data_IF_787636500619
#
_entry.id   IF_787636500619
#
_cell.length_a   1.000
_cell.length_b   1.000
_cell.length_c   1.000
_cell.angle_alpha   90.00
_cell.angle_beta   90.00
_cell.angle_gamma   90.00
#
_symmetry.space_group_name_H-M   'P 1'
#
loop_
_entity.id
_entity.type
_entity.pdbx_description
1 polymer ?
#
# COMPACT_ATOMS: atom_id res chain seq x y z
N UNK A 1 27.22 -15.42 -26.49
CA UNK A 1 25.83 -15.40 -26.27
C UNK A 1 24.85 -13.81 -26.03
N UNK A 2 25.47 -13.05 -24.77
CA UNK A 2 25.31 -11.77 -24.20
C UNK A 2 24.83 -10.75 -25.74
N UNK A 3 25.93 -10.48 -26.45
CA UNK A 3 25.18 -9.66 -28.01
C UNK A 3 23.94 -10.15 -28.62
N UNK A 4 24.02 -11.49 -28.98
CA UNK A 4 22.61 -12.27 -29.81
C UNK A 4 21.46 -11.92 -28.86
N UNK A 5 21.60 -11.90 -27.52
CA UNK A 5 20.37 -11.95 -26.88
C UNK A 5 19.94 -10.11 -26.70
N UNK A 6 21.06 -9.12 -26.99
CA UNK A 6 20.61 -7.98 -26.90
C UNK A 6 20.08 -7.25 -27.64
N UNK A 7 20.61 -7.67 -29.25
CA UNK A 7 20.51 -7.72 -30.10
C UNK A 7 18.63 -7.86 -30.84
N UNK A 8 18.30 -9.17 -30.05
CA UNK A 8 16.71 -9.76 -29.90
C UNK A 8 16.12 -9.16 -29.54
N UNK A 9 16.37 -8.09 -28.49
CA UNK A 9 15.81 -7.40 -27.52
C UNK A 9 15.71 -5.64 -28.38
N UNK A 10 16.49 -4.99 -28.96
CA UNK A 10 16.57 -4.50 -29.56
C UNK A 10 15.55 -4.15 -31.01
N UNK A 11 15.88 -5.32 -31.76
CA UNK A 11 14.63 -5.66 -32.91
C UNK A 11 13.35 -5.68 -32.79
N UNK A 12 12.96 -6.40 -31.54
CA UNK A 12 11.56 -6.84 -30.70
C UNK A 12 10.89 -5.08 -30.46
N UNK A 13 12.20 -4.62 -29.81
CA UNK A 13 11.77 -3.18 -29.39
C UNK A 13 11.30 -2.33 -30.37
N UNK A 14 11.72 -2.57 -31.60
CA UNK A 14 12.18 -1.38 -32.49
C UNK A 14 10.72 -2.12 -33.45
N UNK A 15 10.03 -3.00 -33.68
CA UNK A 15 9.15 -3.61 -34.58
C UNK A 15 8.09 -3.29 -33.43
N UNK A 16 7.54 -3.15 -32.65
CA UNK A 16 6.65 -2.73 -31.06
C UNK A 16 6.83 -1.22 -31.29
N UNK A 17 7.38 -1.06 -31.60
CA UNK A 17 7.63 0.93 -31.35
C UNK A 17 6.84 1.12 -33.03
N UNK A 18 7.45 0.35 -33.88
CA UNK A 18 6.71 0.73 -35.19
C UNK A 18 5.52 0.89 -35.91
N UNK A 19 4.54 -0.59 -34.98
CA UNK A 19 3.47 -1.17 -34.99
C UNK A 19 2.45 -0.15 -34.23
N UNK A 20 3.27 0.76 -33.04
CA UNK A 20 2.14 1.41 -32.49
C UNK A 20 2.20 2.75 -32.16
N UNK A 21 3.28 3.58 -33.24
CA UNK A 21 3.10 4.91 -33.47
C UNK A 21 2.97 4.51 -34.77
N UNK A 22 2.03 5.43 -34.91
CA UNK A 22 1.81 5.51 -36.61
C UNK A 22 2.56 6.62 -37.13
N UNK A 23 3.23 5.93 -37.99
CA UNK A 23 5.00 6.84 -38.35
C UNK A 23 4.59 7.78 -39.32
N UNK A 24 3.33 8.46 -39.24
CA UNK A 24 2.97 9.60 -40.01
C UNK A 24 2.83 11.31 -39.14
N UNK A 25 4.51 11.55 -38.66
CA UNK A 25 4.59 12.54 -38.81
C UNK A 25 4.44 13.76 -40.04
N UNK A 26 2.88 13.94 -39.97
CA UNK A 26 2.64 14.97 -40.84
C UNK A 26 3.38 16.56 -40.04
N UNK A 27 4.25 16.67 -40.69
CA UNK A 27 4.90 17.79 -40.45
C UNK A 27 4.09 18.83 -40.34
N UNK A 28 2.81 19.64 -39.49
CA UNK A 28 2.48 20.29 -39.04
C UNK A 28 3.00 21.59 -39.67
N UNK A 29 2.29 22.23 -40.47
CA UNK A 29 2.62 23.35 -41.21
C UNK A 29 2.44 24.38 -40.23
N UNK A 30 3.48 25.36 -39.68
CA UNK A 30 3.12 26.55 -38.81
C UNK A 30 1.94 26.84 -39.59
N UNK A 31 1.20 27.13 -38.25
CA UNK A 31 -0.25 27.96 -38.28
C UNK A 31 0.20 29.49 -38.71
N UNK A 32 -0.03 29.96 -39.73
CA UNK A 32 0.06 31.71 -39.85
C UNK A 32 -0.01 32.36 -38.62
N UNK A 33 0.79 33.20 -37.96
CA UNK A 33 0.61 34.25 -36.82
C UNK A 33 -0.67 34.89 -36.82
N UNK A 34 -1.64 33.92 -36.01
CA UNK A 34 -2.93 34.59 -35.40
C UNK A 34 -2.33 35.51 -34.40
N UNK A 35 -3.03 37.10 -34.45
CA UNK A 35 -2.69 37.92 -33.57
C UNK A 35 -2.85 37.45 -31.72
N UNK A 36 -2.02 38.00 -30.84
CA UNK A 36 -1.84 37.28 -29.96
C UNK A 36 -3.24 37.21 -28.59
N UNK A 37 -3.45 35.96 -28.47
CA UNK A 37 -4.08 35.40 -27.90
C UNK A 37 -4.23 35.82 -26.58
N UNK A 38 -5.16 36.53 -25.28
CA UNK A 38 -4.95 36.36 -24.28
C UNK A 38 -3.89 35.77 -23.77
N UNK A 39 -2.91 36.03 -22.36
CA UNK A 39 -2.20 35.21 -22.04
C UNK A 39 -2.82 34.48 -21.22
N UNK A 40 -3.01 32.73 -21.18
CA UNK A 40 -3.85 32.51 -20.38
C UNK A 40 -3.22 31.74 -18.93
N UNK A 41 -4.00 32.94 -18.53
CA UNK A 41 -4.05 32.67 -16.14
C UNK A 41 -4.32 31.47 -16.22
N UNK A 42 -2.84 30.12 -16.82
CA UNK A 42 -2.89 29.03 -15.38
C UNK A 42 -3.17 29.10 -14.37
N UNK A 43 -3.83 28.44 -13.88
CA UNK A 43 -4.38 28.25 -12.11
C UNK A 43 -2.75 26.99 -11.88
N UNK A 44 -1.89 27.65 -10.72
CA UNK A 44 -1.38 27.31 -10.25
C UNK A 44 -1.34 25.72 -9.58
N UNK A 45 -0.56 24.96 -10.49
CA UNK A 45 -0.91 23.37 -10.84
C UNK A 45 -0.51 23.24 -8.81
N UNK A 46 -1.41 22.34 -8.59
CA UNK A 46 -1.20 21.47 -7.18
C UNK A 46 -0.34 21.10 -6.59
N UNK A 47 0.72 20.34 -7.89
CA UNK A 47 1.70 19.78 -8.11
C UNK A 47 2.85 20.83 -8.26
N UNK A 48 3.11 21.68 -8.32
CA UNK A 48 4.02 22.87 -8.32
C UNK A 48 4.82 23.19 -7.01
N UNK A 49 3.75 23.37 -6.22
CA UNK A 49 4.32 23.42 -4.57
C UNK A 49 5.21 22.39 -4.42
N UNK A 50 6.23 22.52 -4.27
CA UNK A 50 7.36 21.76 -3.26
C UNK A 50 6.80 21.40 -2.25
N UNK A 51 6.92 20.13 -2.20
CA UNK A 51 6.58 18.73 -1.10
C UNK A 51 7.24 18.94 0.06
N UNK A 52 6.63 19.39 1.20
CA UNK A 52 7.32 19.78 2.61
C UNK A 52 7.23 18.63 3.02
N UNK A 53 8.48 18.01 3.28
CA UNK A 53 9.20 16.96 3.86
C UNK A 53 9.70 17.33 5.17
N UNK A 54 9.31 16.33 6.14
CA UNK A 54 9.82 16.26 7.30
C UNK A 54 11.20 17.10 7.53
N UNK A 55 11.72 17.25 8.75
CA UNK A 55 13.14 18.01 8.78
C UNK A 55 13.61 15.94 9.35
N UNK A 56 14.79 16.25 9.04
CA UNK A 56 15.64 14.95 9.57
C UNK A 56 15.62 14.18 11.08
N UNK A 57 15.19 15.55 12.09
CA UNK A 57 15.04 15.01 13.42
C UNK A 57 13.70 15.06 13.63
N UNK A 58 12.37 15.50 12.80
CA UNK A 58 11.14 15.33 12.81
C UNK A 58 11.19 13.36 12.30
N UNK A 59 11.67 13.31 11.27
CA UNK A 59 11.68 11.55 10.88
C UNK A 59 11.95 11.07 11.65
N UNK A 60 13.18 10.80 12.23
CA UNK A 60 13.72 9.96 13.10
C UNK A 60 12.46 10.24 14.81
N UNK A 61 12.00 11.42 15.03
CA UNK A 61 11.52 11.01 16.00
C UNK A 61 9.94 10.33 15.65
N UNK A 62 9.27 10.56 14.47
CA UNK A 62 8.42 9.77 13.88
C UNK A 62 8.80 8.12 13.99
N UNK A 63 9.56 7.91 13.45
CA UNK A 63 10.11 6.49 13.43
C UNK A 63 10.24 6.23 15.14
N UNK A 64 10.86 6.67 16.13
CA UNK A 64 10.97 6.19 17.12
C UNK A 64 9.06 5.98 17.85
N UNK A 65 8.90 6.86 17.91
CA UNK A 65 7.19 6.79 18.26
C UNK A 65 6.65 6.01 17.43
N UNK A 66 6.61 5.22 16.68
CA UNK A 66 6.47 4.14 15.61
C UNK A 66 6.94 2.76 16.47
N UNK A 67 7.75 2.69 16.40
CA UNK A 67 8.65 1.29 17.08
C UNK A 67 8.06 1.30 18.60
N UNK A 68 8.41 2.88 19.49
CA UNK A 68 7.79 2.39 20.72
C UNK A 68 6.06 1.95 20.47
N UNK A 69 5.17 2.42 19.81
CA UNK A 69 3.80 1.78 19.59
C UNK A 69 3.79 0.68 19.26
N UNK A 70 4.65 0.27 17.98
CA UNK A 70 4.77 -1.37 17.94
C UNK A 70 4.61 -2.48 18.68
N UNK A 71 5.98 -1.52 19.83
CA UNK A 71 6.70 -2.60 20.89
C UNK A 71 5.40 -2.73 21.83
N UNK A 72 4.64 -1.99 22.38
CA UNK A 72 3.69 -1.91 23.11
C UNK A 72 2.83 -2.91 22.48
N UNK A 73 2.27 -2.42 21.38
CA UNK A 73 1.16 -3.57 20.88
C UNK A 73 1.57 -4.76 20.99
N UNK A 74 2.59 -4.91 20.68
CA UNK A 74 3.21 -6.76 20.53
C UNK A 74 2.98 -6.96 22.54
N UNK A 75 3.48 -6.29 23.03
CA UNK A 75 3.36 -6.56 24.64
C UNK A 75 1.55 -6.92 24.93
N UNK A 76 0.81 -6.08 24.97
CA UNK A 76 -0.34 -6.03 24.94
C UNK A 76 -0.93 -7.46 24.39
N UNK A 77 -0.44 -7.51 23.12
CA UNK A 77 -1.13 -8.81 22.13
C UNK A 77 -0.17 -9.77 22.99
N UNK A 78 0.84 -10.29 23.51
CA UNK A 78 1.08 -11.27 24.36
C UNK A 78 0.20 -11.82 25.73
N UNK A 79 0.38 -10.20 25.90
CA UNK A 79 -0.47 -10.62 27.62
C UNK A 79 -1.73 -11.18 27.48
N UNK A 80 -2.65 -10.77 26.11
CA UNK A 80 -3.88 -11.08 25.84
C UNK A 80 -3.57 -12.52 25.49
N UNK A 81 -3.06 -12.86 24.43
CA UNK A 81 -2.33 -14.40 24.92
C UNK A 81 -2.03 -15.24 25.88
N UNK A 82 -1.47 -14.87 26.98
CA UNK A 82 -0.87 -15.15 27.88
C UNK A 82 -2.24 -15.97 28.64
N UNK A 83 -3.25 -14.85 29.22
CA UNK A 83 -4.34 -14.74 29.24
C UNK A 83 -5.57 -15.81 28.85
N UNK A 84 -5.69 -16.21 27.65
CA UNK A 84 -6.49 -16.85 26.86
C UNK A 84 -6.03 -18.44 27.03
N UNK A 85 -4.37 -18.49 27.33
CA UNK A 85 -4.27 -19.78 27.20
C UNK A 85 -4.34 -20.25 28.80
N UNK A 86 -4.24 -19.30 30.05
CA UNK A 86 -4.69 -19.90 31.39
C UNK A 86 -6.29 -19.92 31.46
N UNK A 87 -7.26 -19.12 30.65
CA UNK A 87 -8.42 -19.40 30.79
C UNK A 87 -9.10 -21.04 30.06
N UNK A 88 -8.40 -20.95 28.71
CA UNK A 88 -8.05 -22.42 27.76
C UNK A 88 -7.81 -23.75 29.48
N UNK A 89 -6.84 -23.10 29.92
CA UNK A 89 -6.60 -24.23 30.81
C UNK A 89 -7.55 -24.80 32.16
N UNK A 90 -8.21 -23.42 32.42
CA UNK A 90 -9.10 -23.58 33.67
C UNK A 90 -10.59 -24.60 33.15
N UNK A 91 -10.96 -24.35 31.59
CA UNK A 91 -11.52 -24.89 31.17
C UNK A 91 -11.60 -26.50 31.17
N UNK A 92 -10.50 -26.94 30.72
CA UNK A 92 -9.65 -28.28 30.47
C UNK A 92 -9.85 -28.77 31.70
N UNK A 93 -9.36 -27.97 33.00
CA UNK A 93 -9.70 -28.91 34.29
C UNK A 93 -10.80 -28.94 34.86
N UNK A 94 -11.76 -28.41 34.32
CA UNK A 94 -13.49 -28.68 34.83
C UNK A 94 -13.89 -29.83 33.74
N UNK A 95 -13.13 -30.18 32.47
CA UNK A 95 -13.67 -31.56 31.53
C UNK A 95 -14.51 -30.46 30.70
N UNK A 96 -14.69 -28.90 30.66
CA UNK A 96 -15.38 -28.35 29.32
C UNK A 96 -14.64 -27.92 28.63
N UNK A 97 -15.55 -28.14 27.46
CA UNK A 97 -14.33 -27.71 26.20
C UNK A 97 -14.79 -25.87 25.88
N UNK A 98 -13.62 -25.97 25.62
CA UNK A 98 -13.44 -23.63 25.77
C UNK A 98 -13.81 -23.20 24.20
N UNK A 99 -15.00 -22.22 24.28
CA UNK A 99 -15.68 -22.13 23.55
C UNK A 99 -14.98 -20.63 22.79
N UNK A 100 -13.82 -21.09 21.97
CA UNK A 100 -13.17 -20.01 21.07
C UNK A 100 -13.62 -19.36 20.21
N UNK A 101 -13.90 -17.82 20.33
CA UNK A 101 -14.48 -17.05 19.12
C UNK A 101 -13.33 -16.07 18.69
N UNK A 102 -13.39 -15.87 17.40
CA UNK A 102 -12.49 -14.82 16.91
C UNK A 102 -13.82 -13.58 16.29
N UNK A 103 -13.18 -12.78 16.04
CA UNK A 103 -13.85 -11.31 15.01
C UNK A 103 -14.36 -11.98 13.80
N UNK A 104 -15.68 -11.88 13.28
CA UNK A 104 -16.21 -12.69 12.31
C UNK A 104 -16.12 -13.90 11.97
N UNK A 105 -16.10 -14.95 13.39
CA UNK A 105 -16.48 -16.55 13.60
C UNK A 105 -17.85 -16.50 13.36
N UNK A 106 -18.08 -17.45 12.90
CA UNK A 106 -19.49 -17.99 12.29
C UNK A 106 -20.67 -18.27 13.36
N UNK A 107 -20.03 -18.07 14.90
CA UNK A 107 -21.01 -19.13 15.84
C UNK A 107 -20.21 -17.81 16.86
N UNK A 108 -21.26 -17.65 17.31
CA UNK A 108 -21.31 -16.46 18.68
C UNK A 108 -20.91 -17.73 19.98
N UNK A 109 -20.65 -16.90 20.92
CA UNK A 109 -20.67 -17.16 22.53
C UNK A 109 -21.76 -17.55 23.28
N UNK A 110 -23.19 -17.05 22.89
CA UNK A 110 -24.14 -17.37 23.16
C UNK A 110 -24.64 -19.06 22.65
N UNK A 111 -24.05 -19.93 21.34
CA UNK A 111 -23.91 -20.85 21.24
C UNK A 111 -23.28 -21.47 21.44
N UNK A 112 -22.41 -21.30 22.96
CA UNK A 112 -21.62 -22.29 23.80
C UNK A 112 -22.22 -21.88 24.91
N UNK A 113 -23.52 -21.62 25.70
CA UNK A 113 -23.89 -21.28 26.72
C UNK A 113 -24.91 -22.70 26.84
N UNK A 114 -24.31 -23.83 26.83
CA UNK A 114 -25.69 -25.29 26.69
C UNK A 114 -25.88 -25.35 28.43
N UNK A 115 -26.83 -24.51 29.01
CA UNK A 115 -27.97 -25.06 29.39
C UNK A 115 -27.18 -25.20 31.41
N UNK A 116 -27.13 -24.21 31.99
CA UNK A 116 -26.77 -24.53 33.57
C UNK A 116 -27.62 -25.25 34.12
#
# INVERSE_FOLDING_TARGET
MRHSIAHAFFACLRTLLSLVLPGTGQRRKAAAPTAPAPEPVIPESPWSRPWTSPSKEEAAEIFRRQAERQEQARVAYNLRRQKERRRVLEFAALGIDYPYTYPGAPFGLDEFEVGA
#
